data_IF_855511888846
#
_entry.id   IF_855511888846
#
_cell.length_a   1.000
_cell.length_b   1.000
_cell.length_c   1.000
_cell.angle_alpha   90.00
_cell.angle_beta   90.00
_cell.angle_gamma   90.00
#
_symmetry.space_group_name_H-M   'P 1'
#
loop_
_entity.id
_entity.type
_entity.pdbx_description
1 polymer ?
#
# COMPACT_ATOMS: atom_id res chain seq x y z
N UNK A 1 -1.63 30.13 4.17
CA UNK A 1 -1.03 29.04 3.18
C UNK A 1 -1.72 29.47 1.72
N UNK A 2 -0.74 30.11 1.04
CA UNK A 2 -1.06 29.90 -0.54
C UNK A 2 -1.46 28.69 -1.25
N UNK A 3 -2.47 28.72 -1.98
CA UNK A 3 -2.52 27.13 -2.36
C UNK A 3 -1.93 26.94 -3.33
N UNK A 4 -0.82 28.31 -4.21
CA UNK A 4 -0.23 28.07 -5.08
C UNK A 4 1.29 27.39 -5.01
N UNK A 5 1.76 27.84 -3.98
CA UNK A 5 2.74 27.38 -3.31
C UNK A 5 3.24 25.33 -3.29
N UNK A 6 2.31 24.76 -3.23
CA UNK A 6 2.37 23.30 -3.46
C UNK A 6 2.22 22.66 -4.74
N UNK A 7 2.80 23.13 -5.88
CA UNK A 7 3.27 22.77 -7.06
C UNK A 7 4.13 21.10 -6.77
N UNK A 8 3.33 20.30 -6.76
CA UNK A 8 3.70 19.20 -6.64
C UNK A 8 4.20 18.78 -8.42
N UNK A 9 5.32 18.12 -8.04
CA UNK A 9 5.80 17.30 -9.53
C UNK A 9 5.62 16.13 -10.14
N UNK A 10 4.31 15.88 -10.22
CA UNK A 10 3.45 14.76 -10.48
C UNK A 10 4.32 13.62 -11.12
N UNK A 11 5.23 14.08 -12.22
CA UNK A 11 6.13 13.06 -12.73
C UNK A 11 7.18 12.43 -11.83
N UNK A 12 7.88 13.57 -10.72
CA UNK A 12 8.53 12.96 -9.67
C UNK A 12 7.63 12.17 -8.55
N UNK A 13 6.85 12.66 -8.68
CA UNK A 13 6.08 12.15 -7.32
C UNK A 13 5.45 10.22 -8.02
N UNK A 14 5.14 10.24 -9.20
CA UNK A 14 4.70 8.93 -10.16
C UNK A 14 5.94 7.80 -9.54
N UNK A 15 7.41 8.49 -9.94
CA UNK A 15 8.54 7.84 -9.91
C UNK A 15 9.20 7.39 -8.70
N UNK A 16 8.85 8.01 -7.55
CA UNK A 16 9.31 8.23 -6.20
C UNK A 16 8.02 6.81 -5.68
N UNK A 17 6.76 6.90 -6.24
CA UNK A 17 6.16 5.95 -5.41
C UNK A 17 5.56 4.21 -6.23
N UNK A 18 6.18 4.64 -7.64
CA UNK A 18 6.79 3.50 -8.32
C UNK A 18 8.01 2.76 -7.90
N UNK A 19 9.21 3.49 -7.28
CA UNK A 19 9.94 3.12 -6.56
C UNK A 19 9.56 2.49 -5.49
N UNK A 20 9.07 3.02 -4.33
CA UNK A 20 8.51 2.53 -3.60
C UNK A 20 7.84 1.37 -3.64
N UNK A 21 6.90 1.38 -4.47
CA UNK A 21 6.16 -0.18 -4.89
C UNK A 21 6.99 -1.66 -5.07
N UNK A 22 7.74 -1.05 -5.99
CA UNK A 22 8.93 -1.86 -6.63
C UNK A 22 9.58 -2.76 -5.35
N UNK A 23 10.87 -1.65 -4.61
CA UNK A 23 11.23 -1.88 -3.67
C UNK A 23 10.78 -2.80 -2.52
N UNK A 24 9.53 -2.54 -1.76
CA UNK A 24 8.72 -3.55 -1.28
C UNK A 24 8.22 -4.59 -1.68
N UNK A 25 7.80 -4.59 -2.98
CA UNK A 25 7.98 -6.22 -3.73
C UNK A 25 9.04 -7.45 -3.39
N UNK A 26 10.39 -6.39 -4.25
CA UNK A 26 11.84 -6.61 -3.61
C UNK A 26 12.23 -7.07 -3.00
N UNK A 27 12.11 -6.49 -1.85
CA UNK A 27 12.86 -6.13 -0.53
C UNK A 27 12.07 -7.84 0.57
N UNK A 28 10.28 -7.71 0.18
CA UNK A 28 9.37 -8.69 0.74
C UNK A 28 10.05 -9.89 -0.11
N UNK A 29 10.18 -10.25 -1.16
CA UNK A 29 10.27 -11.55 -1.85
C UNK A 29 11.79 -11.57 -1.45
N UNK A 30 12.62 -10.67 -1.38
CA UNK A 30 13.69 -11.59 -0.61
C UNK A 30 13.44 -11.95 1.19
N UNK A 31 13.07 -11.23 1.75
CA UNK A 31 13.00 -11.56 3.01
C UNK A 31 11.85 -12.22 3.43
N UNK A 32 11.04 -12.95 2.36
CA UNK A 32 10.29 -14.12 2.30
C UNK A 32 11.12 -15.41 2.39
N UNK A 33 12.07 -15.38 1.80
CA UNK A 33 13.14 -16.72 2.10
C UNK A 33 13.67 -16.94 3.16
N UNK A 34 13.63 -15.83 4.42
CA UNK A 34 13.96 -16.48 5.56
C UNK A 34 12.81 -16.59 6.94
N UNK A 35 12.38 -15.69 6.09
CA UNK A 35 11.18 -15.55 7.30
C UNK A 35 10.63 -16.86 7.40
N UNK A 36 10.18 -17.73 6.13
CA UNK A 36 9.52 -19.09 5.90
C UNK A 36 10.78 -20.56 6.34
N UNK A 37 11.99 -19.98 6.28
CA UNK A 37 12.94 -21.16 6.25
C UNK A 37 12.25 -21.27 7.94
N UNK A 38 12.39 -23.48 8.04
CA UNK A 38 11.97 -24.03 9.07
C UNK A 38 12.41 -23.81 10.13
N UNK A 39 13.85 -23.50 10.36
CA UNK A 39 14.62 -22.54 11.53
C UNK A 39 13.66 -21.33 12.04
N UNK A 40 13.38 -20.39 11.15
CA UNK A 40 13.13 -19.24 11.95
C UNK A 40 11.80 -19.39 12.37
N UNK A 41 11.04 -20.10 11.49
CA UNK A 41 9.59 -20.48 12.01
C UNK A 41 9.75 -20.77 13.67
N UNK A 42 10.35 -22.18 13.67
CA UNK A 42 10.21 -22.87 14.85
C UNK A 42 10.48 -22.09 15.85
N UNK A 43 11.93 -20.90 15.64
CA UNK A 43 12.02 -19.96 16.74
C UNK A 43 11.35 -18.93 17.15
N UNK A 44 10.64 -18.37 15.81
CA UNK A 44 10.21 -17.09 16.19
C UNK A 44 8.26 -16.80 15.83
N UNK A 45 7.97 -17.81 15.38
CA UNK A 45 6.65 -17.37 15.47
C UNK A 45 5.74 -17.21 16.52
N UNK A 46 4.58 -16.34 16.56
CA UNK A 46 3.90 -15.86 17.37
C UNK A 46 4.26 -14.46 17.79
N UNK A 47 6.21 -14.58 17.78
CA UNK A 47 7.04 -13.28 18.62
C UNK A 47 6.89 -11.68 17.61
N UNK A 48 5.59 -11.90 16.88
CA UNK A 48 6.33 -10.37 16.13
C UNK A 48 7.70 -9.82 15.85
N UNK A 49 8.58 -10.58 15.58
CA UNK A 49 9.84 -10.58 15.16
C UNK A 49 10.06 -10.46 13.42
N UNK A 50 9.39 -10.90 12.81
CA UNK A 50 9.52 -10.99 11.49
C UNK A 50 9.22 -9.44 10.67
N UNK A 51 8.33 -8.58 11.91
CA UNK A 51 7.95 -7.15 11.12
C UNK A 51 9.11 -6.50 11.74
N UNK A 52 9.42 -6.86 12.76
CA UNK A 52 10.93 -5.86 13.06
C UNK A 52 12.40 -5.58 11.83
N UNK A 53 12.43 -7.08 12.01
CA UNK A 53 13.29 -7.35 11.18
C UNK A 53 13.04 -6.86 10.19
N UNK A 54 12.07 -6.80 9.26
CA UNK A 54 11.85 -6.28 8.36
C UNK A 54 11.62 -4.42 7.93
N UNK A 55 11.43 -4.15 8.89
CA UNK A 55 11.59 -2.65 9.26
C UNK A 55 12.94 -2.45 9.48
N UNK A 56 13.80 -2.90 10.26
CA UNK A 56 15.41 -3.07 10.12
C UNK A 56 15.64 -3.05 9.18
N UNK A 57 15.97 -4.04 8.12
CA UNK A 57 16.28 -4.53 6.66
C UNK A 57 16.00 -3.14 5.78
N UNK A 58 14.82 -2.94 5.78
CA UNK A 58 14.35 -1.70 4.86
C UNK A 58 14.82 -0.49 4.97
N UNK A 59 14.57 -0.27 6.58
CA UNK A 59 14.98 0.60 6.76
C UNK A 59 17.08 1.33 6.40
N UNK A 60 17.22 -0.08 6.74
CA UNK A 60 19.15 0.14 6.53
C UNK A 60 19.43 0.24 5.05
N UNK A 61 18.52 -0.60 4.14
CA UNK A 61 18.58 -0.01 3.00
C UNK A 61 18.15 0.91 2.33
N UNK A 62 17.12 1.78 3.15
CA UNK A 62 17.07 3.42 2.34
C UNK A 62 17.92 3.96 3.13
N UNK A 63 18.79 4.07 4.08
CA UNK A 63 20.01 5.01 4.70
C UNK A 63 21.29 4.85 3.49
N UNK A 64 21.31 3.17 3.09
CA UNK A 64 22.67 3.36 2.08
C UNK A 64 22.22 4.21 1.07
N UNK A 65 21.23 4.06 0.50
CA UNK A 65 21.33 4.22 -0.68
C UNK A 65 20.12 5.95 -0.73
N UNK A 66 20.37 6.03 0.99
CA UNK A 66 20.14 7.43 1.13
C UNK A 66 18.41 7.78 0.49
N UNK A 67 17.35 6.96 0.12
CA UNK A 67 16.16 6.97 -0.03
C UNK A 67 15.29 7.72 0.40
N UNK A 68 15.11 9.08 0.17
CA UNK A 68 14.25 10.15 1.19
C UNK A 68 13.19 10.35 0.01
N UNK A 69 12.25 9.28 0.16
CA UNK A 69 10.58 9.40 -0.44
C UNK A 69 10.22 11.14 -0.36
N UNK A 70 10.25 11.43 0.90
CA UNK A 70 9.36 12.62 1.65
C UNK A 70 10.30 13.88 0.89
N UNK A 71 11.63 13.96 1.24
CA UNK A 71 12.81 15.14 0.38
C UNK A 71 12.08 15.26 -1.13
N UNK A 72 12.11 13.70 -1.45
CA UNK A 72 12.38 13.45 -3.45
C UNK A 72 10.89 14.24 -3.56
N UNK A 73 9.88 14.19 -2.72
CA UNK A 73 8.01 14.87 -3.37
C UNK A 73 7.97 16.03 -2.22
N UNK A 74 8.64 16.53 -1.75
CA UNK A 74 8.75 17.83 -1.22
C UNK A 74 9.68 18.82 -2.16
N UNK A 75 10.57 18.21 -3.25
CA UNK A 75 11.28 18.71 -4.25
C UNK A 75 12.45 19.87 -3.05
N UNK A 76 12.99 19.29 -1.86
CA UNK A 76 14.66 19.19 -1.61
C UNK A 76 15.42 18.88 -1.69
N UNK A 77 16.46 20.14 -1.57
CA UNK A 77 18.03 19.40 -2.62
C UNK A 77 19.01 18.23 -1.72
N UNK A 78 17.92 18.09 -0.48
CA UNK A 78 19.25 17.60 0.71
C UNK A 78 18.16 16.39 1.25
N UNK A 79 18.44 14.85 1.32
CA UNK A 79 18.06 13.67 1.99
C UNK A 79 18.01 14.18 3.43
N UNK A 80 17.45 13.59 4.09
CA UNK A 80 17.33 13.49 5.72
C UNK A 80 17.50 12.16 6.08
N UNK A 81 18.36 12.10 7.02
CA UNK A 81 18.35 10.59 7.85
C UNK A 81 16.84 10.61 8.03
N UNK A 82 15.95 11.44 8.51
CA UNK A 82 14.93 11.26 9.52
C UNK A 82 13.86 10.47 7.98
N UNK A 83 13.79 11.22 7.14
CA UNK A 83 13.20 10.93 6.08
C UNK A 83 13.78 9.54 5.12
N UNK A 84 15.05 9.12 5.33
CA UNK A 84 15.06 7.78 4.88
C UNK A 84 14.85 7.07 5.73
N UNK A 85 14.91 6.82 7.34
CA UNK A 85 13.97 5.92 7.91
C UNK A 85 12.59 6.35 7.68
N UNK A 86 11.94 6.62 7.74
CA UNK A 86 10.48 6.95 7.21
C UNK A 86 10.35 6.16 6.15
N UNK A 87 10.95 6.42 5.32
CA UNK A 87 10.78 5.72 3.77
C UNK A 87 10.89 3.94 4.05
N UNK A 88 11.97 3.61 4.62
CA UNK A 88 12.56 2.43 4.80
C UNK A 88 11.08 1.58 5.67
N UNK A 89 10.36 2.67 6.68
CA UNK A 89 9.26 2.24 7.29
C UNK A 89 7.98 1.57 6.58
N UNK A 90 8.01 2.78 5.46
CA UNK A 90 6.98 2.95 4.21
C UNK A 90 6.62 1.73 3.36
N UNK A 91 7.79 1.23 3.33
CA UNK A 91 8.59 0.01 2.40
C UNK A 91 8.27 -1.22 2.89
N UNK A 92 8.38 -1.42 4.48
CA UNK A 92 8.45 -2.21 5.19
C UNK A 92 7.08 -2.84 5.44
N UNK A 93 6.23 -1.82 6.23
CA UNK A 93 4.84 -1.74 6.02
C UNK A 93 3.95 -2.04 5.06
N UNK A 94 4.85 -2.09 3.52
CA UNK A 94 3.48 -2.32 2.71
C UNK A 94 2.58 -3.67 2.06
N UNK A 95 3.34 -4.62 3.01
CA UNK A 95 2.11 -5.95 2.62
C UNK A 95 0.90 -6.16 3.68
N UNK A 96 0.71 -5.00 4.45
CA UNK A 96 -0.33 -4.79 5.28
C UNK A 96 -1.20 -3.90 5.21
N UNK A 97 -0.44 -3.08 4.38
CA UNK A 97 -0.83 -1.72 3.64
C UNK A 97 -1.45 -1.87 2.59
N UNK A 98 -1.43 -3.01 1.61
CA UNK A 98 -1.72 -2.52 -0.04
C UNK A 98 -2.91 -3.83 0.42
N UNK A 99 -2.70 -4.74 1.24
CA UNK A 99 -4.30 -5.35 1.50
C UNK A 99 -5.09 -4.92 2.24
N UNK A 100 -4.81 -3.92 3.22
CA UNK A 100 -5.86 -3.12 3.53
C UNK A 100 -6.64 -1.99 2.99
N UNK A 101 -5.59 -1.61 1.52
CA UNK A 101 -6.06 -0.15 1.10
C UNK A 101 -6.64 -0.94 -0.31
N UNK A 102 -6.96 -2.09 -0.66
CA UNK A 102 -7.52 -2.99 -1.52
C UNK A 102 -8.75 -3.45 -1.10
N UNK A 103 -8.96 -3.75 0.25
CA UNK A 103 -10.07 -4.08 0.90
C UNK A 103 -11.07 -2.73 1.26
N UNK A 104 -10.48 -1.63 1.74
CA UNK A 104 -10.84 -0.13 1.55
C UNK A 104 -11.35 0.00 0.71
N UNK A 105 -10.94 -0.25 -0.35
CA UNK A 105 -11.00 0.35 -2.31
C UNK A 105 -13.04 -0.53 -2.28
N UNK A 106 -12.54 -1.82 -2.07
CA UNK A 106 -13.86 -3.16 -2.29
C UNK A 106 -14.66 -2.51 -1.52
N UNK A 107 -14.75 -2.36 -0.41
CA UNK A 107 -15.81 -1.52 0.90
C UNK A 107 -16.19 -0.32 0.05
N UNK A 108 -15.88 0.63 -0.65
CA UNK A 108 -15.96 1.36 -0.62
C UNK A 108 -17.09 2.00 -2.26
N UNK A 109 -16.62 0.73 -2.73
CA UNK A 109 -17.12 0.07 -4.08
C UNK A 109 -18.66 -0.76 -3.31
N UNK A 110 -18.82 -1.32 -2.74
CA UNK A 110 -19.50 -2.17 -2.00
C UNK A 110 -20.64 -0.93 -1.42
N UNK A 111 -20.64 0.20 -0.63
CA UNK A 111 -21.33 1.04 -0.21
C UNK A 111 -22.23 1.84 -1.42
N UNK A 112 -21.12 2.23 -2.34
CA UNK A 112 -21.61 3.21 -3.46
C UNK A 112 -22.54 2.28 -4.57
N UNK A 113 -22.90 1.39 -4.44
CA UNK A 113 -23.88 0.45 -5.07
C UNK A 113 -24.58 0.01 -4.30
N UNK A 114 -24.36 -0.05 -2.83
CA UNK A 114 -25.96 -0.47 -2.29
C UNK A 114 -26.77 0.66 -2.19
N UNK A 115 -26.32 1.74 -2.14
CA UNK A 115 -26.58 3.16 -2.10
C UNK A 115 -27.63 3.68 -3.48
N UNK A 116 -26.93 3.19 -4.46
CA UNK A 116 -27.62 2.99 -5.99
C UNK A 116 -28.51 2.18 -6.26
N UNK A 117 -28.27 1.45 -5.60
CA UNK A 117 -29.43 -0.35 -5.72
C UNK A 117 -29.34 -0.85 -4.08
N UNK A 118 -30.51 -0.35 -3.53
CA UNK A 118 -31.50 -0.52 -2.04
C UNK A 118 -31.50 -1.79 -2.00
N UNK A 119 -30.85 -2.66 -0.73
CA UNK A 119 -31.64 -4.20 -0.80
C UNK A 119 -33.09 -4.08 -0.84
N UNK A 120 -33.81 -5.46 -1.47
CA UNK A 120 -35.27 -5.30 -1.62
C UNK A 120 -35.83 -5.35 -0.29
N UNK A 121 -36.66 -4.43 0.22
CA UNK A 121 -37.07 -4.55 1.44
C UNK A 121 -38.01 -5.70 1.85
N UNK A 122 -38.43 -6.67 0.91
CA UNK A 122 -39.02 -7.78 1.55
C UNK A 122 -38.30 -9.10 1.81
N UNK A 123 -37.25 -9.05 1.09
CA UNK A 123 -36.05 -10.35 1.32
C UNK A 123 -34.84 -9.72 1.65
N UNK A 124 -34.19 -8.70 1.74
CA UNK A 124 -33.18 -8.26 2.41
C UNK A 124 -32.22 -8.35 1.63
N UNK A 125 -32.32 -8.90 0.43
CA UNK A 125 -30.72 -9.41 -0.80
C UNK A 125 -30.91 -8.15 -1.69
N UNK A 126 -29.44 -8.42 -2.02
CA UNK A 126 -28.69 -7.17 -3.10
C UNK A 126 -30.19 -7.43 -4.44
N UNK A 127 -30.53 -6.55 -4.90
CA UNK A 127 -30.73 -6.76 -6.29
C UNK A 127 -30.09 -7.61 -7.39
N UNK A 128 -30.49 -8.42 -7.73
CA UNK A 128 -29.97 -8.79 -8.87
C UNK A 128 -29.78 -7.81 -10.02
N UNK A 129 -28.26 -8.08 -10.39
CA UNK A 129 -27.64 -6.79 -12.02
C UNK A 129 -28.70 -7.16 -13.00
N UNK A 130 -29.19 -6.32 -13.54
CA UNK A 130 -30.36 -5.85 -14.30
C UNK A 130 -29.57 -6.55 -16.01
N UNK A 131 -29.47 -7.29 -16.26
CA UNK A 131 -28.53 -7.76 -17.58
C UNK A 131 -29.79 -7.02 -18.64
N UNK A 132 -28.73 -5.64 -19.01
CA UNK A 132 -29.15 -4.95 -20.21
C UNK A 132 -29.29 -5.79 -21.32
N UNK A 133 -28.58 -6.92 -21.45
CA UNK A 133 -28.80 -7.76 -22.59
C UNK A 133 -30.34 -8.49 -22.71
N UNK A 134 -30.72 -8.41 -21.83
CA UNK A 134 -32.46 -8.80 -21.39
C UNK A 134 -33.84 -8.03 -21.93
N UNK A 135 -33.44 -6.43 -21.86
CA UNK A 135 -34.35 -5.76 -22.00
C UNK A 135 -34.12 -5.15 -23.65
N UNK A 136 -33.20 -5.27 -24.30
CA UNK A 136 -33.17 -4.99 -25.43
C UNK A 136 -33.92 -5.75 -26.71
N UNK A 137 -34.29 -6.98 -26.10
CA UNK A 137 -35.21 -7.81 -26.86
C UNK A 137 -36.69 -7.96 -26.62
N UNK A 138 -37.36 -6.70 -26.28
CA UNK A 138 -38.65 -6.62 -25.92
C UNK A 138 -39.36 -5.36 -26.96
#
# INVERSE_FOLDING_TARGET
>A
MDPNLFHLDWERVGEVLTAIIVLAFVLERALAVLFESRLFVKRFEGKGVKEWVAAAVCVTVAVIWKFDAISMIILTDKTTIFGEIVTGCVIAGGSKASLKLFQDVMDVRSSAHEVAHPPDPETGKPQPKVDRAAVAGL
#
